data_IF_902403937930
#
_entry.id   IF_902403937930
#
_cell.length_a   1.000
_cell.length_b   1.000
_cell.length_c   1.000
_cell.angle_alpha   90.00
_cell.angle_beta   90.00
_cell.angle_gamma   90.00
#
_symmetry.space_group_name_H-M   'P 1'
#
loop_
_entity.id
_entity.type
_entity.pdbx_description
1 polymer ?
#
# COMPACT_ATOMS: atom_id res chain seq x y z
N UNK A 1 -32.22 -21.81 14.53
CA UNK A 1 -30.61 -22.90 15.50
C UNK A 1 -29.64 -22.98 14.01
N UNK A 2 -29.04 -21.61 13.61
CA UNK A 2 -28.42 -21.14 12.81
C UNK A 2 -27.09 -20.57 13.67
N UNK A 3 -27.42 -19.81 14.49
CA UNK A 3 -26.04 -19.78 15.83
C UNK A 3 -24.88 -20.27 15.71
N UNK A 4 -24.85 -21.34 15.69
CA UNK A 4 -23.31 -22.75 15.79
C UNK A 4 -23.00 -22.02 14.54
N UNK A 5 -23.62 -21.82 13.19
CA UNK A 5 -22.82 -21.95 12.02
C UNK A 5 -22.47 -20.33 11.96
N UNK A 6 -22.50 -19.51 12.81
CA UNK A 6 -22.29 -18.00 11.99
C UNK A 6 -21.20 -17.84 11.92
N UNK A 7 -20.04 -18.39 12.65
CA UNK A 7 -18.89 -18.24 12.76
C UNK A 7 -18.09 -19.58 11.96
N UNK A 8 -18.94 -20.09 10.88
CA UNK A 8 -18.08 -20.91 10.52
C UNK A 8 -17.35 -20.75 9.23
N UNK A 9 -16.09 -21.22 8.83
CA UNK A 9 -15.69 -20.84 7.52
C UNK A 9 -16.38 -21.63 6.50
N UNK A 10 -15.81 -21.42 5.24
CA UNK A 10 -16.01 -22.42 3.99
C UNK A 10 -16.01 -24.01 3.95
N UNK A 11 -14.97 -24.40 4.80
CA UNK A 11 -14.50 -25.83 4.92
C UNK A 11 -15.23 -26.28 5.97
N UNK A 12 -15.42 -25.46 6.76
CA UNK A 12 -16.24 -26.02 7.95
C UNK A 12 -17.72 -26.67 7.71
N UNK A 13 -18.06 -25.78 7.00
CA UNK A 13 -19.32 -25.90 6.27
C UNK A 13 -19.22 -27.01 5.52
N UNK A 14 -18.85 -26.79 4.96
CA UNK A 14 -19.08 -28.13 3.37
C UNK A 14 -18.83 -29.51 4.24
N UNK A 15 -17.75 -30.08 5.65
CA UNK A 15 -17.94 -31.07 5.81
C UNK A 15 -19.60 -31.05 6.59
N UNK A 16 -20.20 -30.15 7.26
CA UNK A 16 -21.32 -30.16 7.87
C UNK A 16 -22.29 -30.67 6.81
N UNK A 17 -22.33 -29.79 5.88
CA UNK A 17 -23.39 -30.42 4.57
C UNK A 17 -23.10 -31.92 3.76
N UNK A 18 -22.24 -32.61 4.55
CA UNK A 18 -22.50 -34.05 4.25
C UNK A 18 -22.94 -35.46 5.51
N UNK A 19 -23.27 -34.51 6.39
CA UNK A 19 -23.89 -35.46 7.09
C UNK A 19 -25.22 -35.74 6.97
N UNK A 20 -26.12 -35.36 6.81
CA UNK A 20 -27.33 -35.16 5.86
C UNK A 20 -27.91 -34.11 5.22
N UNK A 21 -28.92 -34.41 4.51
CA UNK A 21 -29.57 -33.77 3.29
C UNK A 21 -30.32 -32.43 4.35
N UNK A 22 -30.85 -32.42 5.67
CA UNK A 22 -30.96 -31.46 6.77
C UNK A 22 -29.63 -30.06 6.29
N UNK A 23 -28.59 -31.06 6.92
CA UNK A 23 -27.54 -29.89 6.99
C UNK A 23 -26.95 -29.16 6.11
N UNK A 24 -26.62 -30.31 4.57
CA UNK A 24 -26.94 -29.71 3.14
C UNK A 24 -27.64 -28.70 2.69
N UNK A 25 -28.58 -28.93 2.79
CA UNK A 25 -29.79 -27.15 2.99
C UNK A 25 -29.42 -26.04 3.63
N UNK A 26 -29.35 -26.23 4.90
CA UNK A 26 -28.62 -25.37 6.12
C UNK A 26 -27.29 -24.36 5.47
N UNK A 27 -26.17 -25.13 5.44
CA UNK A 27 -24.77 -24.90 4.74
C UNK A 27 -25.25 -24.16 3.76
N UNK A 28 -26.04 -24.87 2.44
CA UNK A 28 -26.12 -24.16 1.04
C UNK A 28 -26.85 -22.66 1.31
N UNK A 29 -27.89 -22.39 2.40
CA UNK A 29 -28.02 -21.02 2.46
C UNK A 29 -27.87 -20.42 2.84
N UNK A 30 -26.38 -20.78 3.90
CA UNK A 30 -25.44 -20.00 4.68
C UNK A 30 -24.76 -18.81 4.44
N UNK A 31 -24.89 -17.05 4.49
CA UNK A 31 -24.11 -16.69 3.65
C UNK A 31 -22.64 -16.74 3.52
N UNK A 32 -21.78 -17.86 4.19
CA UNK A 32 -20.39 -17.73 3.93
C UNK A 32 -20.39 -19.02 2.36
N UNK A 33 -21.11 -19.57 1.89
CA UNK A 33 -21.29 -20.52 1.08
C UNK A 33 -21.68 -19.73 -0.61
N UNK A 34 -22.08 -18.98 -0.49
CA UNK A 34 -22.57 -18.13 -1.46
C UNK A 34 -22.12 -16.53 -1.67
N UNK A 35 -21.71 -16.06 -0.73
CA UNK A 35 -21.08 -14.95 -1.01
C UNK A 35 -19.72 -14.48 -0.94
N UNK A 36 -18.97 -15.05 -0.50
CA UNK A 36 -17.46 -15.03 -0.98
C UNK A 36 -17.30 -16.20 -1.78
N UNK A 37 -17.13 -15.63 -3.21
CA UNK A 37 -17.30 -17.23 -4.36
C UNK A 37 -15.51 -17.28 -5.04
N UNK A 38 -14.88 -18.23 -4.86
CA UNK A 38 -13.49 -18.15 -5.38
C UNK A 38 -13.34 -19.03 -6.67
N UNK A 39 -12.73 -18.71 -7.36
CA UNK A 39 -12.36 -19.63 -8.57
C UNK A 39 -10.57 -19.93 -8.70
N UNK A 40 -9.93 -20.36 -8.38
CA UNK A 40 -8.66 -20.82 -8.55
C UNK A 40 -8.02 -22.07 -9.44
N UNK A 41 -9.27 -22.73 -10.28
CA UNK A 41 -8.68 -23.43 -11.35
C UNK A 41 -9.61 -23.98 -12.03
N UNK A 42 -10.03 -24.23 -13.52
CA UNK A 42 -10.81 -24.23 -14.16
C UNK A 42 -11.25 -25.97 -14.77
N UNK A 43 -10.57 -26.87 -13.88
CA UNK A 43 -11.36 -28.60 -13.69
C UNK A 43 -12.65 -28.14 -13.76
N UNK A 44 -13.49 -29.69 -13.91
CA UNK A 44 -14.81 -29.45 -14.10
C UNK A 44 -15.71 -29.58 -12.90
N UNK A 45 -15.02 -30.19 -11.52
CA UNK A 45 -15.45 -30.03 -10.18
C UNK A 45 -15.28 -28.34 -9.72
N UNK A 46 -14.28 -27.83 -9.87
CA UNK A 46 -14.12 -26.18 -9.83
C UNK A 46 -15.44 -25.51 -10.17
N UNK A 47 -15.34 -25.74 -11.97
CA UNK A 47 -16.36 -25.05 -11.99
C UNK A 47 -18.10 -25.46 -11.83
N UNK A 48 -18.37 -26.61 -11.68
CA UNK A 48 -19.62 -27.04 -11.15
C UNK A 48 -19.49 -26.36 -9.99
N UNK A 49 -18.82 -26.72 -8.95
CA UNK A 49 -18.71 -25.68 -7.47
C UNK A 49 -19.05 -24.47 -7.83
N UNK A 50 -18.22 -23.61 -8.56
CA UNK A 50 -18.31 -22.26 -8.85
C UNK A 50 -19.50 -21.86 -9.18
N UNK A 51 -20.47 -22.49 -10.11
CA UNK A 51 -21.63 -22.05 -10.98
C UNK A 51 -22.93 -22.99 -9.46
N UNK A 52 -22.75 -23.73 -9.11
CA UNK A 52 -23.71 -24.24 -7.93
C UNK A 52 -23.72 -23.05 -6.73
N UNK A 53 -22.42 -22.22 -6.30
CA UNK A 53 -22.71 -21.16 -5.50
C UNK A 53 -23.21 -19.91 -6.10
N UNK A 54 -23.08 -19.72 -7.41
CA UNK A 54 -23.65 -18.09 -8.24
C UNK A 54 -25.26 -18.72 -8.21
N UNK A 55 -25.42 -20.05 -8.72
CA UNK A 55 -27.53 -20.48 -8.40
C UNK A 55 -27.96 -20.24 -7.44
N UNK A 56 -27.09 -20.16 -6.40
CA UNK A 56 -27.60 -20.59 -5.06
C UNK A 56 -28.47 -19.21 -4.64
N UNK A 57 -28.33 -17.88 -4.87
CA UNK A 57 -29.54 -16.87 -4.67
C UNK A 57 -29.29 -16.17 -6.34
N UNK A 58 -29.90 -15.52 -6.20
CA UNK A 58 -30.34 -14.64 -7.29
C UNK A 58 -30.08 -12.73 -7.42
N UNK A 59 -30.54 -12.59 -6.39
CA UNK A 59 -30.75 -11.26 -5.81
C UNK A 59 -29.56 -10.77 -4.85
N UNK A 60 -29.22 -11.60 -3.98
CA UNK A 60 -27.91 -11.28 -2.64
C UNK A 60 -26.90 -10.93 -2.69
N UNK A 61 -25.92 -9.98 -2.21
CA UNK A 61 -25.10 -9.15 -2.79
C UNK A 61 -23.50 -10.10 -2.48
N UNK A 62 -22.94 -10.69 -3.55
CA UNK A 62 -21.46 -11.14 -3.97
C UNK A 62 -20.13 -10.94 -4.11
N UNK A 63 -19.34 -11.35 -3.36
CA UNK A 63 -17.97 -11.27 -4.06
C UNK A 63 -17.28 -11.91 -4.91
N UNK A 64 -16.75 -11.63 -5.55
CA UNK A 64 -15.62 -12.67 -6.76
C UNK A 64 -14.40 -12.62 -6.68
N UNK A 65 -14.05 -13.56 -6.31
CA UNK A 65 -12.41 -13.75 -6.78
C UNK A 65 -11.59 -14.75 -7.61
N UNK A 66 -11.54 -14.63 -8.60
CA UNK A 66 -11.15 -15.46 -9.76
C UNK A 66 -9.72 -14.61 -10.64
N UNK A 67 -8.88 -16.14 -9.86
CA UNK A 67 -7.74 -15.82 -10.67
C UNK A 67 -6.92 -17.04 -11.13
N UNK A 68 -6.55 -17.06 -12.31
CA UNK A 68 -6.20 -17.88 -13.32
C UNK A 68 -5.35 -17.31 -14.05
N UNK A 69 -3.89 -17.34 -13.75
CA UNK A 69 -2.91 -16.49 -14.38
C UNK A 69 -2.53 -17.88 -15.23
N UNK A 70 -2.76 -18.81 -15.40
CA UNK A 70 -1.89 -20.24 -15.88
C UNK A 70 -2.65 -21.11 -16.15
N UNK A 71 -4.28 -20.62 -16.49
CA UNK A 71 -4.91 -21.37 -17.17
C UNK A 71 -5.04 -21.65 -18.74
N UNK A 72 -4.70 -22.91 -19.24
CA UNK A 72 -4.11 -23.38 -20.90
C UNK A 72 -5.81 -23.24 -21.05
N UNK A 73 -6.61 -23.61 -20.58
CA UNK A 73 -8.10 -24.23 -21.41
C UNK A 73 -8.62 -22.48 -21.21
N UNK A 74 -8.15 -21.56 -22.30
CA UNK A 74 -9.13 -20.39 -22.17
C UNK A 74 -10.21 -20.96 -22.52
N UNK A 75 -10.85 -21.65 -23.28
CA UNK A 75 -12.12 -22.40 -24.16
C UNK A 75 -13.20 -22.53 -23.35
N UNK A 76 -13.06 -22.72 -21.50
CA UNK A 76 -13.69 -23.09 -20.57
C UNK A 76 -13.77 -21.67 -20.02
N UNK A 77 -12.64 -20.57 -19.57
CA UNK A 77 -13.32 -19.60 -19.37
C UNK A 77 -14.15 -18.65 -19.94
N UNK A 78 -13.90 -18.66 -21.63
CA UNK A 78 -14.65 -17.91 -22.41
C UNK A 78 -16.21 -18.75 -21.93
N UNK A 79 -16.45 -20.09 -22.05
CA UNK A 79 -17.52 -20.40 -22.31
C UNK A 79 -18.51 -20.95 -20.91
N UNK A 80 -17.68 -20.67 -19.80
CA UNK A 80 -18.58 -21.08 -18.59
C UNK A 80 -18.55 -20.05 -17.74
N UNK A 81 -16.94 -19.61 -17.36
CA UNK A 81 -16.35 -18.58 -16.68
C UNK A 81 -17.24 -17.16 -16.97
N UNK A 82 -16.59 -16.60 -17.67
CA UNK A 82 -17.17 -15.08 -18.05
C UNK A 82 -19.27 -15.08 -18.69
N UNK A 83 -19.84 -15.82 -19.17
CA UNK A 83 -20.61 -15.76 -19.18
C UNK A 83 -21.61 -15.82 -17.65
N UNK A 84 -21.52 -16.71 -16.82
CA UNK A 84 -21.65 -16.83 -15.76
C UNK A 84 -21.46 -15.65 -14.84
N UNK A 85 -20.50 -14.82 -15.12
CA UNK A 85 -19.71 -13.72 -13.93
C UNK A 85 -20.99 -12.45 -14.97
N UNK A 86 -20.33 -12.57 -16.17
CA UNK A 86 -21.81 -11.40 -16.95
C UNK A 86 -23.49 -11.74 -16.28
N UNK A 87 -23.84 -12.78 -16.54
CA UNK A 87 -24.97 -13.21 -15.96
C UNK A 87 -25.22 -12.43 -14.32
N UNK A 88 -24.48 -12.46 -13.36
CA UNK A 88 -24.54 -12.15 -12.22
C UNK A 88 -23.86 -10.07 -11.58
N UNK A 89 -23.21 -10.08 -12.66
CA UNK A 89 -22.58 -8.59 -12.80
C UNK A 89 -23.25 -7.97 -11.77
N UNK A 90 -24.59 -7.27 -12.10
CA UNK A 90 -25.62 -6.61 -11.38
C UNK A 90 -25.89 -6.49 -9.93
N UNK A 91 -25.36 -7.72 -9.11
CA UNK A 91 -25.31 -8.07 -8.02
C UNK A 91 -23.96 -8.06 -6.66
N UNK A 92 -23.23 -8.00 -8.17
CA UNK A 92 -22.09 -8.31 -7.21
C UNK A 92 -21.55 -6.65 -6.57
N UNK A 93 -20.52 -6.83 -5.43
CA UNK A 93 -20.71 -5.86 -4.27
C UNK A 93 -18.66 -5.72 -4.61
N UNK A 94 -17.65 -6.55 -4.78
CA UNK A 94 -16.67 -6.51 -4.87
C UNK A 94 -16.17 -8.00 -6.17
N UNK A 95 -15.25 -7.23 -6.83
CA UNK A 95 -14.87 -8.32 -7.71
C UNK A 95 -13.13 -8.37 -7.82
N UNK A 96 -12.60 -9.39 -8.01
CA UNK A 96 -11.29 -9.47 -8.15
C UNK A 96 -11.04 -10.29 -9.68
N UNK A 97 -10.87 -10.13 -10.71
CA UNK A 97 -10.50 -11.17 -12.01
C UNK A 97 -9.47 -10.52 -12.85
N UNK A 98 -8.34 -11.81 -12.40
CA UNK A 98 -7.04 -12.02 -12.51
C UNK A 98 -6.58 -12.86 -13.92
N UNK A 99 -6.60 -12.64 -14.78
CA UNK A 99 -6.90 -13.67 -15.75
C UNK A 99 -5.50 -13.82 -17.01
N UNK A 100 -5.10 -15.00 -17.69
CA UNK A 100 -4.65 -14.90 -18.84
C UNK A 100 -4.63 -13.93 -19.95
N UNK A 101 -3.78 -13.25 -20.41
CA UNK A 101 -3.98 -12.23 -21.51
C UNK A 101 -4.52 -12.67 -22.40
N UNK A 102 -4.34 -13.94 -22.88
CA UNK A 102 -5.18 -14.62 -24.25
C UNK A 102 -6.93 -14.68 -24.41
N UNK A 103 -7.33 -13.78 -22.63
CA UNK A 103 -8.47 -14.68 -22.70
C UNK A 103 -9.18 -13.01 -22.63
N UNK A 104 -8.43 -11.74 -22.61
CA UNK A 104 -8.71 -10.68 -22.33
C UNK A 104 -9.82 -9.96 -23.25
N UNK A 105 -9.74 -10.01 -24.32
CA UNK A 105 -10.74 -9.53 -25.31
C UNK A 105 -11.84 -10.58 -25.18
N UNK A 106 -11.91 -11.89 -24.75
CA UNK A 106 -13.35 -12.29 -24.10
C UNK A 106 -13.98 -11.66 -22.31
N UNK A 107 -12.83 -11.35 -21.99
CA UNK A 107 -13.31 -11.17 -20.64
C UNK A 107 -14.45 -9.52 -20.63
N UNK A 108 -13.44 -8.45 -21.52
CA UNK A 108 -13.83 -7.25 -21.47
C UNK A 108 -14.96 -7.35 -22.72
N UNK A 109 -15.17 -7.88 -23.55
CA UNK A 109 -16.19 -8.07 -24.19
C UNK A 109 -18.00 -8.71 -23.39
N UNK A 110 -17.65 -9.68 -21.96
CA UNK A 110 -18.39 -9.75 -20.78
C UNK A 110 -18.65 -8.94 -20.11
N UNK A 111 -17.92 -7.69 -19.72
CA UNK A 111 -18.13 -7.21 -18.74
C UNK A 111 -18.90 -5.85 -19.79
N UNK A 112 -20.15 -6.04 -20.50
CA UNK A 112 -20.76 -5.20 -21.15
C UNK A 112 -22.44 -4.79 -19.76
N UNK A 113 -22.43 -5.75 -18.97
CA UNK A 113 -23.70 -4.93 -18.32
C UNK A 113 -23.99 -4.31 -17.27
N UNK A 114 -24.35 -3.81 -16.71
CA UNK A 114 -24.76 -2.45 -15.50
C UNK A 114 -24.13 -3.55 -14.07
N UNK A 115 -23.29 -2.67 -13.70
CA UNK A 115 -22.30 -2.98 -12.61
C UNK A 115 -23.13 -2.42 -11.07
N UNK A 116 -24.20 -1.87 -11.02
CA UNK A 116 -24.84 -1.06 -9.98
C UNK A 116 -24.26 -1.28 -8.90
N UNK A 117 -24.02 -2.43 -8.36
CA UNK A 117 -23.79 -2.68 -6.77
C UNK A 117 -22.52 -2.70 -6.52
N UNK A 118 -21.56 -2.53 -7.77
CA UNK A 118 -20.08 -2.65 -7.66
C UNK A 118 -19.30 -1.30 -6.98
N UNK A 119 -18.51 -2.13 -5.88
CA UNK A 119 -17.90 -0.73 -4.76
C UNK A 119 -16.47 -1.05 -5.17
N UNK A 120 -16.05 -2.32 -5.37
CA UNK A 120 -14.20 -2.83 -5.35
C UNK A 120 -14.24 -3.20 -6.82
N UNK A 121 -13.46 -3.07 -7.87
CA UNK A 121 -13.53 -3.84 -9.05
C UNK A 121 -11.73 -4.23 -8.61
N UNK A 122 -11.29 -5.28 -9.32
CA UNK A 122 -9.63 -5.30 -9.49
C UNK A 122 -9.87 -6.28 -11.22
N UNK A 123 -9.16 -5.49 -12.40
CA UNK A 123 -8.99 -6.23 -13.61
C UNK A 123 -7.55 -6.29 -13.64
N UNK A 124 -7.28 -7.82 -14.33
CA UNK A 124 -5.75 -7.91 -14.22
C UNK A 124 -5.49 -8.67 -15.72
N UNK A 125 -4.48 -8.49 -16.05
CA UNK A 125 -4.30 -9.63 -17.53
C UNK A 125 -2.55 -10.23 -17.10
N UNK A 126 -2.46 -11.38 -16.89
CA UNK A 126 -1.21 -11.50 -16.58
C UNK A 126 -0.75 -12.35 -17.95
N UNK A 127 1.06 -12.03 -18.35
CA UNK A 127 1.14 -12.57 -19.72
C UNK A 127 2.92 -12.31 -19.36
N UNK A 128 4.07 -12.67 -20.40
CA UNK A 128 5.16 -12.27 -20.20
C UNK A 128 5.33 -11.21 -20.70
N UNK A 129 6.48 -10.50 -20.39
CA UNK A 129 7.06 -9.07 -21.07
C UNK A 129 7.25 -8.53 -22.08
N UNK A 130 6.72 -8.99 -22.80
CA UNK A 130 6.71 -8.50 -24.34
C UNK A 130 5.43 -8.41 -24.67
N UNK A 131 4.34 -8.47 -24.24
CA UNK A 131 3.12 -7.61 -24.79
C UNK A 131 2.66 -6.60 -24.55
N UNK A 132 2.12 -6.41 -25.36
CA UNK A 132 1.45 -4.52 -25.55
C UNK A 132 -0.13 -4.43 -24.23
N UNK A 133 -0.02 -4.18 -23.03
CA UNK A 133 -1.27 -3.79 -22.36
C UNK A 133 -2.85 -3.84 -23.44
N UNK A 134 -3.87 -4.81 -22.64
CA UNK A 134 -4.97 -4.33 -22.85
C UNK A 134 -5.97 -3.16 -22.90
N UNK A 135 -6.18 -2.29 -24.29
CA UNK A 135 -7.16 -1.70 -24.00
C UNK A 135 -8.48 -1.95 -23.74
N UNK A 136 -9.11 -1.03 -22.78
CA UNK A 136 -10.00 -0.97 -22.05
C UNK A 136 -11.07 -0.69 -23.32
N UNK A 137 -12.55 -1.03 -23.02
CA UNK A 137 -13.59 -0.30 -23.69
C UNK A 137 -13.85 0.54 -23.41
N UNK A 138 -14.63 2.01 -23.81
CA UNK A 138 -15.21 3.07 -23.28
C UNK A 138 -16.42 2.73 -22.25
N UNK A 139 -17.41 1.91 -23.09
CA UNK A 139 -18.48 1.37 -22.69
C UNK A 139 -18.08 0.00 -21.44
N UNK A 140 -16.96 0.04 -21.04
CA UNK A 140 -16.87 -1.40 -19.77
C UNK A 140 -18.24 -0.67 -18.87
N UNK A 141 -18.75 -2.12 -18.42
CA UNK A 141 -19.69 -2.29 -17.01
C UNK A 141 -20.95 -1.43 -17.37
N UNK A 142 -20.80 -1.14 -18.93
CA UNK A 142 -22.46 -0.21 -19.36
C UNK A 142 -22.23 0.89 -19.38
N UNK A 143 -20.90 1.23 -18.84
CA UNK A 143 -20.24 2.89 -18.27
C UNK A 143 -21.56 3.25 -17.27
N UNK A 144 -21.88 2.47 -16.42
CA UNK A 144 -22.54 2.96 -14.80
C UNK A 144 -22.04 1.98 -14.14
N UNK A 145 -21.64 2.58 -13.04
CA UNK A 145 -21.26 1.90 -11.88
C UNK A 145 -20.97 2.69 -10.96
N UNK A 146 -22.21 3.40 -10.06
CA UNK A 146 -22.48 4.78 -9.57
C UNK A 146 -21.69 4.59 -8.32
N UNK A 147 -21.63 3.16 -7.28
CA UNK A 147 -21.19 2.82 -6.08
C UNK A 147 -19.59 2.78 -6.36
N UNK A 148 -18.46 2.65 -8.09
CA UNK A 148 -17.85 2.16 -7.85
C UNK A 148 -16.61 3.60 -6.77
N UNK A 149 -15.74 2.71 -6.13
CA UNK A 149 -14.89 3.41 -5.48
C UNK A 149 -13.48 3.20 -4.98
N UNK A 150 -13.45 2.17 -5.76
CA UNK A 150 -11.73 1.14 -5.48
C UNK A 150 -11.70 0.45 -7.00
N UNK A 151 -10.60 0.93 -7.41
CA UNK A 151 -10.23 0.28 -9.00
C UNK A 151 -8.71 -0.50 -8.79
N UNK A 152 -8.53 -1.58 -9.24
CA UNK A 152 -7.52 -2.34 -9.57
C UNK A 152 -7.10 -2.06 -10.67
N UNK A 153 -6.34 -1.95 -11.81
CA UNK A 153 -5.92 -2.62 -13.19
C UNK A 153 -4.44 -2.86 -13.36
N UNK A 154 -4.41 -3.64 -14.12
CA UNK A 154 -3.53 -4.59 -14.05
C UNK A 154 -3.22 -4.92 -15.43
N UNK A 155 -2.01 -4.33 -16.37
CA UNK A 155 -1.50 -4.44 -17.99
C UNK A 155 -2.89 -3.95 -18.84
N UNK A 156 -3.53 -2.79 -18.82
CA UNK A 156 -4.30 -2.12 -19.13
C UNK A 156 -3.98 -0.77 -19.87
N UNK A 157 -4.35 -0.61 -21.04
CA UNK A 157 -4.22 0.34 -21.68
C UNK A 157 -5.79 1.32 -21.54
N UNK A 158 -5.60 2.92 -21.57
CA UNK A 158 -6.89 3.47 -21.78
C UNK A 158 -7.29 3.65 -23.00
N UNK A 159 -8.65 3.62 -24.01
CA UNK A 159 -9.21 3.94 -24.86
C UNK A 159 -9.19 5.60 -24.70
N UNK A 160 -9.19 6.45 -26.02
CA UNK A 160 -9.32 7.65 -26.00
C UNK A 160 -10.15 8.39 -25.46
N UNK A 161 -12.26 7.74 -26.08
CA UNK A 161 -12.75 7.95 -25.20
C UNK A 161 -12.53 8.36 -23.38
N UNK A 162 -13.32 9.10 -22.80
CA UNK A 162 -13.53 8.93 -21.41
C UNK A 162 -14.92 7.47 -20.84
N UNK A 163 -13.77 6.74 -20.46
CA UNK A 163 -14.94 5.29 -19.63
C UNK A 163 -15.71 6.43 -18.53
N UNK A 164 -16.73 6.16 -18.79
CA UNK A 164 -17.79 6.98 -17.82
C UNK A 164 -17.89 6.04 -16.66
N UNK A 165 -18.35 4.56 -16.28
CA UNK A 165 -18.52 3.78 -15.68
C UNK A 165 -17.03 4.19 -14.00
N UNK A 166 -15.87 4.83 -14.51
CA UNK A 166 -14.92 5.06 -14.08
C UNK A 166 -15.01 6.52 -13.34
N UNK A 167 -15.80 7.26 -13.68
CA UNK A 167 -16.19 8.68 -13.23
C UNK A 167 -16.45 9.08 -11.76
N UNK A 168 -16.59 7.96 -10.41
CA UNK A 168 -16.51 8.57 -9.17
C UNK A 168 -15.73 7.32 -8.47
N UNK A 169 -14.58 6.51 -9.17
CA UNK A 169 -13.13 5.92 -8.39
C UNK A 169 -12.02 7.07 -7.69
N UNK A 170 -12.36 6.75 -6.64
CA UNK A 170 -11.31 7.52 -5.58
C UNK A 170 -10.24 7.46 -5.42
N UNK A 171 -10.06 5.32 -5.54
CA UNK A 171 -8.86 5.15 -5.07
C UNK A 171 -8.66 4.28 -6.40
N UNK A 172 -7.16 4.47 -7.46
CA UNK A 172 -6.48 3.71 -8.21
C UNK A 172 -5.34 2.87 -7.76
N UNK A 173 -5.35 1.63 -7.57
CA UNK A 173 -3.92 0.86 -7.97
C UNK A 173 -4.12 0.39 -9.68
N UNK A 174 -2.84 1.00 -10.35
CA UNK A 174 -2.07 0.86 -11.72
C UNK A 174 -1.06 0.27 -11.66
N UNK A 175 -1.36 -0.99 -12.01
CA UNK A 175 -0.24 -2.12 -12.29
C UNK A 175 0.62 -2.63 -13.55
N UNK A 176 2.15 -2.52 -13.64
CA UNK A 176 2.16 -3.33 -15.21
C UNK A 176 3.60 -4.41 -15.18
N UNK A 177 3.37 -5.34 -15.66
CA UNK A 177 4.19 -5.88 -15.13
C UNK A 177 5.56 -6.14 -16.49
N UNK A 178 5.54 -5.18 -17.52
CA UNK A 178 6.15 -5.33 -18.99
C UNK A 178 6.58 -3.54 -18.77
N UNK A 179 8.18 -3.44 -19.76
CA UNK A 179 8.17 -2.40 -20.05
C UNK A 179 6.88 -1.58 -20.70
N UNK A 180 6.53 0.13 -20.18
CA UNK A 180 5.55 0.38 -20.50
C UNK A 180 5.25 1.66 -19.89
N UNK A 181 5.06 2.45 -20.75
CA UNK A 181 5.10 4.07 -20.15
C UNK A 181 3.64 4.81 -19.90
N UNK A 182 3.78 4.96 -18.55
CA UNK A 182 3.08 6.06 -18.03
C UNK A 182 1.84 7.02 -18.58
N UNK A 183 0.09 6.47 -18.79
CA UNK A 183 -0.70 6.93 -19.46
C UNK A 183 -1.14 8.14 -18.76
N UNK A 184 -0.38 9.01 -19.76
CA UNK A 184 -0.71 10.27 -19.02
C UNK A 184 -2.63 11.01 -19.20
N UNK A 185 -2.91 10.49 -19.91
CA UNK A 185 -4.16 10.32 -20.40
C UNK A 185 -5.20 9.87 -19.17
N UNK A 186 -4.62 9.44 -18.23
CA UNK A 186 -5.29 8.52 -17.12
C UNK A 186 -6.38 9.30 -16.78
N UNK A 187 -5.88 10.76 -16.44
CA UNK A 187 -6.57 11.36 -15.24
C UNK A 187 -7.98 11.91 -15.88
N UNK A 188 -7.80 11.82 -17.21
CA UNK A 188 -9.49 12.15 -17.66
C UNK A 188 -10.83 10.78 -17.63
N UNK A 189 -10.21 10.03 -17.28
CA UNK A 189 -11.01 9.06 -16.85
C UNK A 189 -11.18 9.06 -15.42
N UNK A 190 -10.36 9.58 -14.50
CA UNK A 190 -10.73 9.36 -12.98
C UNK A 190 -11.14 10.94 -12.38
N UNK A 191 -11.84 11.38 -12.80
CA UNK A 191 -12.15 12.98 -12.06
C UNK A 191 -12.26 13.09 -11.03
N UNK A 192 -12.93 12.31 -9.85
CA UNK A 192 -12.96 12.02 -9.05
C UNK A 192 -11.70 11.22 -7.71
N UNK A 193 -10.62 11.05 -8.96
CA UNK A 193 -9.27 10.67 -7.51
C UNK A 193 -8.95 11.41 -6.98
N UNK A 194 -8.66 10.19 -5.75
CA UNK A 194 -8.07 10.81 -4.40
C UNK A 194 -6.75 10.44 -4.25
N UNK A 195 -6.71 8.93 -4.67
CA UNK A 195 -5.27 8.17 -3.92
C UNK A 195 -5.10 7.41 -5.50
N UNK A 196 -3.74 7.85 -5.57
CA UNK A 196 -3.20 6.74 -6.83
C UNK A 196 -2.12 6.06 -6.41
N UNK A 197 -1.81 4.86 -6.58
CA UNK A 197 -0.44 3.79 -6.29
C UNK A 197 -0.54 3.59 -7.81
N UNK A 198 1.06 3.42 -7.98
CA UNK A 198 1.28 2.51 -9.44
C UNK A 198 2.29 1.63 -8.74
N UNK A 199 1.91 0.43 -9.02
CA UNK A 199 2.92 -0.64 -8.73
C UNK A 199 3.38 -1.34 -10.05
N UNK A 200 4.74 -1.69 -10.57
CA UNK A 200 5.12 -2.65 -11.52
C UNK A 200 6.84 -2.93 -11.01
N UNK A 201 6.85 -3.61 -12.32
CA UNK A 201 8.43 -3.50 -13.02
C UNK A 201 8.87 -2.67 -13.45
N UNK A 202 9.09 -3.23 -15.17
CA UNK A 202 9.98 -1.98 -15.44
C UNK A 202 8.69 -0.92 -15.91
N UNK A 203 8.98 0.35 -15.73
CA UNK A 203 8.03 1.38 -16.98
C UNK A 203 9.70 2.32 -17.46
N UNK A 204 9.13 2.25 -18.46
CA UNK A 204 9.93 2.97 -19.81
C UNK A 204 10.34 4.57 -19.61
N UNK A 205 9.02 4.85 -18.69
CA UNK A 205 9.47 6.36 -18.82
C UNK A 205 7.33 6.82 -18.67
N UNK A 206 7.16 8.00 -18.58
CA UNK A 206 5.64 8.69 -19.29
C UNK A 206 5.73 8.90 -20.85
N UNK A 207 4.40 9.09 -20.92
CA UNK A 207 4.06 9.44 -22.46
C UNK A 207 4.27 10.90 -22.88
N UNK A 208 4.92 11.17 -23.70
CA UNK A 208 5.61 12.51 -24.29
C UNK A 208 4.16 13.12 -24.21
N UNK A 209 4.14 14.60 -23.12
CA UNK A 209 2.98 15.54 -23.33
C UNK A 209 3.05 15.76 -24.37
N UNK A 210 2.00 15.59 -25.56
CA UNK A 210 1.78 16.00 -26.40
C UNK A 210 0.82 17.32 -26.27
N UNK A 211 0.74 17.99 -26.88
CA UNK A 211 -0.37 19.20 -27.27
C UNK A 211 -1.71 19.63 -26.33
N UNK A 212 -2.20 18.23 -26.44
CA UNK A 212 -3.73 17.36 -26.01
C UNK A 212 -3.62 17.28 -24.38
N UNK A 213 -2.00 17.33 -23.65
CA UNK A 213 -2.25 16.78 -22.34
C UNK A 213 -2.28 18.37 -21.39
N UNK A 214 -2.04 19.38 -22.08
CA UNK A 214 -2.03 21.11 -21.33
C UNK A 214 -3.94 20.76 -20.75
N UNK A 215 -4.88 20.51 -21.90
CA UNK A 215 -6.26 20.45 -21.16
C UNK A 215 -6.82 19.66 -20.34
N UNK A 216 -5.81 18.83 -19.91
CA UNK A 216 -6.29 17.66 -18.79
C UNK A 216 -6.58 18.30 -17.38
N UNK A 217 -7.91 18.26 -17.10
CA UNK A 217 -8.21 19.18 -15.38
C UNK A 217 -7.17 18.05 -14.67
N UNK A 218 -6.16 17.56 -13.61
CA UNK A 218 -6.11 16.63 -13.42
C UNK A 218 -6.47 16.71 -11.93
N UNK A 219 -7.33 15.67 -10.97
CA UNK A 219 -8.07 15.82 -10.00
C UNK A 219 -6.58 16.07 -9.04
N UNK A 220 -7.60 16.87 -7.57
CA UNK A 220 -6.82 17.37 -6.71
C UNK A 220 -6.54 15.78 -6.20
N UNK A 221 -5.62 15.00 -5.99
CA UNK A 221 -4.70 13.87 -5.36
C UNK A 221 -4.27 14.43 -3.66
N UNK A 222 -4.90 13.74 -3.02
CA UNK A 222 -4.15 13.69 -1.59
C UNK A 222 -3.45 12.83 -1.59
N UNK A 223 -2.97 11.81 -1.94
CA UNK A 223 -1.76 10.67 -1.86
C UNK A 223 -1.48 10.04 -3.49
N UNK A 224 -0.01 9.96 -3.38
CA UNK A 224 0.43 9.59 -4.62
C UNK A 224 1.68 8.50 -3.73
N UNK A 225 1.37 6.95 -4.42
CA UNK A 225 2.13 5.65 -4.33
C UNK A 225 3.27 5.38 -5.43
N UNK A 226 4.13 5.30 -5.61
CA UNK A 226 4.75 4.88 -6.60
C UNK A 226 5.70 3.70 -5.98
N UNK A 227 5.81 2.00 -6.44
CA UNK A 227 6.18 1.06 -5.98
C UNK A 227 7.03 0.47 -6.87
N UNK A 228 7.77 1.19 -8.28
CA UNK A 228 7.90 0.71 -9.39
C UNK A 228 9.78 0.48 -9.43
N UNK A 229 9.62 -1.35 -9.70
CA UNK A 229 11.80 -1.61 -9.90
C UNK A 229 11.84 -1.21 -11.21
N UNK A 230 13.33 -0.55 -11.11
CA UNK A 230 13.68 -0.04 -12.60
C UNK A 230 12.71 0.69 -13.13
N UNK A 231 12.46 2.24 -12.77
CA UNK A 231 11.58 3.09 -13.38
C UNK A 231 12.79 3.54 -14.08
N UNK A 232 12.37 4.71 -14.74
CA UNK A 232 12.47 6.48 -15.12
C UNK A 232 11.75 7.28 -13.92
N UNK A 233 11.99 6.99 -12.95
CA UNK A 233 11.16 7.53 -11.80
C UNK A 233 11.06 9.52 -12.19
N UNK A 234 12.19 9.86 -13.12
CA UNK A 234 12.16 11.23 -13.32
C UNK A 234 11.11 11.46 -14.17
N UNK A 235 10.76 11.23 -15.32
CA UNK A 235 9.83 11.11 -15.94
C UNK A 235 8.52 10.56 -15.80
N UNK A 236 8.27 9.79 -14.98
CA UNK A 236 6.99 8.84 -14.27
C UNK A 236 6.41 10.35 -13.31
N UNK A 237 7.63 11.09 -12.58
CA UNK A 237 6.89 11.84 -11.31
C UNK A 237 7.11 13.46 -11.91
N UNK A 238 7.83 13.85 -13.33
CA UNK A 238 7.75 14.85 -13.80
C UNK A 238 6.01 14.73 -14.89
N UNK A 239 5.68 13.73 -15.17
CA UNK A 239 4.63 13.95 -15.77
C UNK A 239 3.48 13.52 -14.69
N UNK A 240 3.35 13.60 -13.33
CA UNK A 240 2.37 14.15 -12.22
C UNK A 240 2.33 15.23 -12.54
N UNK A 241 0.82 15.82 -12.58
CA UNK A 241 0.17 17.05 -12.73
C UNK A 241 0.10 17.77 -11.36
N UNK A 242 0.98 18.51 -10.73
CA UNK A 242 0.47 19.11 -9.01
C UNK A 242 1.72 18.74 -8.76
N UNK A 243 2.52 17.91 -8.93
CA UNK A 243 3.19 16.70 -7.90
C UNK A 243 3.79 17.78 -6.59
N UNK A 244 3.95 18.76 -6.76
CA UNK A 244 4.31 19.49 -5.25
C UNK A 244 3.37 19.74 -4.60
N UNK A 245 2.01 19.84 -4.91
CA UNK A 245 0.65 19.95 -4.02
C UNK A 245 0.15 19.07 -3.55
N UNK A 246 0.44 17.20 -3.88
CA UNK A 246 -0.01 16.31 -3.42
C UNK A 246 0.67 16.69 -2.06
N UNK A 247 -0.37 16.17 -0.83
CA UNK A 247 0.13 15.99 0.30
C UNK A 247 0.75 15.24 0.86
N UNK A 248 0.91 13.53 0.28
CA UNK A 248 1.07 12.54 0.27
C UNK A 248 1.89 12.29 -0.49
N UNK A 249 3.27 12.03 -0.61
CA UNK A 249 3.67 10.60 -1.75
C UNK A 249 4.80 9.62 -1.19
N UNK A 250 4.63 8.67 -1.58
CA UNK A 250 5.27 7.39 -1.61
C UNK A 250 6.16 7.25 -2.33
N UNK A 251 7.28 7.55 -2.43
CA UNK A 251 8.24 6.19 -3.92
C UNK A 251 9.28 5.30 -2.76
N UNK A 252 9.09 3.90 -3.71
CA UNK A 252 9.69 2.58 -3.41
C UNK A 252 11.17 2.77 -4.07
N UNK A 253 12.08 2.25 -3.56
CA UNK A 253 13.27 2.70 -4.52
C UNK A 253 14.06 3.66 -4.71
N UNK A 254 13.53 4.57 -4.42
CA UNK A 254 13.95 6.64 -4.53
C UNK A 254 15.29 6.35 -5.50
N UNK A 255 15.43 7.03 -6.78
CA UNK A 255 16.50 7.43 -7.11
C UNK A 255 16.82 9.13 -6.16
N UNK A 256 18.25 9.12 -6.39
CA UNK A 256 19.22 10.08 -5.61
C UNK A 256 17.78 11.67 -5.82
N UNK A 257 18.03 11.69 -7.16
CA UNK A 257 17.51 12.85 -7.96
C UNK A 257 16.13 12.93 -7.68
N UNK A 258 15.14 11.93 -7.59
CA UNK A 258 13.66 12.04 -7.13
C UNK A 258 13.62 12.58 -5.61
N UNK A 259 14.54 11.88 -4.70
CA UNK A 259 14.51 11.99 -3.18
C UNK A 259 14.78 13.71 -3.29
N UNK A 260 15.30 14.39 -3.38
CA UNK A 260 15.79 15.64 -3.92
C UNK A 260 14.78 16.25 -4.25
N UNK A 261 14.13 15.81 -5.15
CA UNK A 261 13.08 16.83 -6.30
C UNK A 261 11.57 16.86 -5.23
N UNK A 262 11.58 15.42 -4.72
CA UNK A 262 10.26 15.43 -3.29
C UNK A 262 10.58 16.35 -2.40
N UNK A 263 12.02 16.29 -1.42
CA UNK A 263 12.13 16.89 -0.67
C UNK A 263 12.27 18.42 -0.66
N UNK A 264 12.56 19.04 -1.64
CA UNK A 264 12.21 20.91 -1.84
C UNK A 264 10.58 20.91 -2.16
N UNK A 265 10.02 20.12 -2.13
CA UNK A 265 8.57 20.36 -2.26
C UNK A 265 8.08 20.56 -0.41
N UNK A 266 8.63 20.43 0.40
CA UNK A 266 8.87 20.72 1.61
C UNK A 266 9.39 22.05 2.40
N UNK A 267 8.38 22.94 2.70
CA UNK A 267 9.52 24.33 3.22
C UNK A 267 8.51 24.20 4.32
N UNK A 268 10.10 24.85 5.47
CA UNK A 268 9.95 25.02 6.73
C UNK A 268 10.48 24.03 7.34
N UNK A 269 10.33 23.57 9.11
CA UNK A 269 10.88 22.73 9.81
C UNK A 269 10.56 21.54 9.88
N UNK A 270 10.97 20.33 9.78
CA UNK A 270 10.96 19.04 9.47
C UNK A 270 10.50 18.04 10.53
N UNK A 271 9.75 17.25 10.72
CA UNK A 271 9.98 16.04 11.42
C UNK A 271 10.39 14.72 10.45
N UNK A 272 11.38 14.36 11.08
CA UNK A 272 12.10 12.67 10.28
C UNK A 272 11.42 11.93 10.95
N UNK A 273 11.27 10.97 10.03
CA UNK A 273 10.70 9.14 10.99
C UNK A 273 11.18 8.30 9.98
N UNK A 274 12.00 7.40 11.05
CA UNK A 274 12.64 6.31 10.40
C UNK A 274 12.41 5.18 11.04
N UNK A 275 10.70 4.57 10.35
CA UNK A 275 9.92 3.77 10.90
C UNK A 275 10.21 2.14 9.74
N UNK A 276 9.97 1.23 10.75
CA UNK A 276 10.07 -0.09 9.91
C UNK A 276 8.13 -0.34 10.18
N UNK A 277 7.73 -0.51 9.14
CA UNK A 277 6.02 -0.45 8.85
C UNK A 277 5.72 -2.24 9.47
N UNK A 278 4.57 -1.98 9.65
CA UNK A 278 3.95 -3.24 10.62
C UNK A 278 4.27 -4.37 9.50
N UNK A 279 3.20 -4.69 8.34
CA UNK A 279 3.06 -5.22 7.39
C UNK A 279 4.64 -5.89 6.63
N UNK A 280 5.81 -5.23 6.47
CA UNK A 280 6.92 -5.44 6.25
C UNK A 280 7.60 -5.40 7.18
N UNK A 281 8.45 -6.50 7.56
CA UNK A 281 9.41 -6.83 8.41
C UNK A 281 10.76 -6.41 7.64
N UNK A 282 10.68 -6.40 6.49
CA UNK A 282 11.84 -6.19 6.01
C UNK A 282 11.87 -4.62 4.89
N UNK A 283 10.80 -3.95 4.80
CA UNK A 283 10.86 -2.93 4.84
C UNK A 283 11.30 -1.45 6.08
N UNK A 284 11.80 -0.60 5.32
CA UNK A 284 12.12 0.71 6.14
C UNK A 284 11.39 2.11 5.24
N UNK A 285 10.57 2.27 6.02
CA UNK A 285 10.27 4.10 4.88
C UNK A 285 11.15 5.14 6.36
N UNK A 286 11.31 5.97 5.53
CA UNK A 286 11.88 6.98 5.12
C UNK A 286 11.15 8.53 5.22
N UNK A 287 10.46 8.89 6.06
CA UNK A 287 9.77 9.84 5.88
C UNK A 287 9.86 11.13 6.59
N UNK A 288 9.50 12.51 5.49
CA UNK A 288 9.62 13.52 6.08
C UNK A 288 8.11 14.18 6.07
N UNK A 289 8.14 14.72 7.09
CA UNK A 289 6.68 15.46 7.22
C UNK A 289 7.11 17.33 7.64
N UNK A 290 5.90 18.00 7.15
CA UNK A 290 5.85 19.38 7.75
C UNK A 290 5.12 19.56 9.58
N UNK A 291 5.32 19.93 10.20
CA UNK A 291 4.63 19.64 11.68
C UNK A 291 3.21 20.40 11.34
N UNK A 292 2.19 20.46 11.80
CA UNK A 292 0.97 20.42 11.48
C UNK A 292 0.51 20.85 10.09
N UNK A 293 1.04 20.44 9.02
CA UNK A 293 0.43 19.85 7.54
C UNK A 293 0.02 18.23 7.38
N UNK A 294 -0.56 18.25 6.35
CA UNK A 294 -0.71 16.79 5.57
C UNK A 294 0.77 16.39 4.59
N UNK A 295 1.42 18.04 4.77
CA UNK A 295 2.12 17.18 3.40
C UNK A 295 3.51 16.31 4.47
N UNK A 296 3.61 15.58 3.21
CA UNK A 296 4.51 13.77 4.15
C UNK A 296 5.11 13.24 2.48
N UNK A 297 6.54 13.01 2.29
CA UNK A 297 7.06 12.64 1.79
C UNK A 297 7.92 11.12 2.35
N UNK A 298 7.74 9.70 1.30
CA UNK A 298 8.14 8.89 2.24
C UNK A 298 8.31 8.06 1.36
N UNK A 299 10.09 7.54 1.65
CA UNK A 299 10.76 6.73 0.80
C UNK A 299 11.17 5.42 1.67
N UNK A 300 10.72 4.29 0.75
CA UNK A 300 10.66 3.26 1.60
C UNK A 300 11.68 2.18 0.89
N UNK A 301 12.10 1.55 1.28
CA UNK A 301 13.51 0.75 1.04
C UNK A 301 13.54 -0.84 1.38
N UNK A 302 13.89 -1.62 0.91
CA UNK A 302 14.40 -2.81 1.14
C UNK A 302 15.46 -3.07 2.30
N UNK A 303 15.23 -3.68 3.76
CA UNK A 303 16.48 -3.18 4.72
C UNK A 303 17.45 -3.89 3.98
N UNK A 304 17.70 -4.85 3.57
CA UNK A 304 18.91 -5.70 3.15
C UNK A 304 20.18 -4.43 1.52
N UNK A 305 18.96 -3.59 1.36
CA UNK A 305 19.69 -2.36 0.42
C UNK A 305 20.14 -1.33 1.04
N UNK A 306 19.40 -0.61 1.88
CA UNK A 306 19.79 0.48 2.67
C UNK A 306 21.62 0.72 3.58
N UNK A 307 22.17 -0.50 3.51
CA UNK A 307 23.65 -1.23 3.88
C UNK A 307 24.46 -0.66 3.10
N UNK A 308 24.56 -0.49 2.32
CA UNK A 308 25.24 0.01 1.21
C UNK A 308 25.44 1.34 0.32
N UNK A 309 24.57 1.32 -0.51
CA UNK A 309 24.26 2.52 -1.25
C UNK A 309 22.87 3.18 -0.99
N UNK A 310 22.42 3.83 0.07
CA UNK A 310 21.73 4.79 0.87
C UNK A 310 22.67 6.23 -0.15
N UNK A 311 22.06 7.01 -0.28
CA UNK A 311 22.36 8.17 -0.83
C UNK A 311 21.81 9.30 0.28
N UNK A 312 23.43 9.11 1.14
CA UNK A 312 23.53 9.82 2.46
C UNK A 312 23.53 11.28 1.73
N UNK A 313 24.04 11.61 0.93
CA UNK A 313 24.29 12.75 0.43
C UNK A 313 23.02 13.72 -0.13
N UNK A 314 21.85 12.99 -0.38
CA UNK A 314 20.63 13.50 -0.50
C UNK A 314 19.88 13.86 0.71
N UNK A 315 19.38 13.07 1.39
CA UNK A 315 18.53 12.24 2.43
C UNK A 315 19.20 13.18 3.68
N UNK A 316 20.35 13.22 4.12
CA UNK A 316 21.09 14.00 4.73
C UNK A 316 21.99 15.06 4.58
N UNK A 317 21.29 15.92 3.24
CA UNK A 317 21.75 17.13 3.05
C UNK A 317 22.22 17.78 4.07
N UNK A 318 23.01 18.76 4.08
CA UNK A 318 23.23 19.77 5.37
C UNK A 318 22.23 20.72 5.78
N UNK A 319 21.84 21.14 4.61
CA UNK A 319 20.10 21.70 4.35
C UNK A 319 19.08 21.09 4.92
N UNK A 320 19.03 19.99 4.69
CA UNK A 320 17.61 19.21 5.48
C UNK A 320 17.88 18.78 6.75
N UNK A 321 19.15 18.86 7.14
CA UNK A 321 19.56 18.20 8.32
C UNK A 321 19.73 19.46 9.35
N UNK A 322 19.89 21.04 8.93
CA UNK A 322 19.48 21.80 9.98
C UNK A 322 17.88 22.30 10.01
N UNK A 323 16.90 21.57 9.15
CA UNK A 323 15.35 22.02 9.08
C UNK A 323 14.54 20.81 10.18
N UNK A 324 15.66 19.64 10.05
CA UNK A 324 14.44 18.63 11.06
C UNK A 324 14.68 18.64 12.26
N UNK A 325 13.73 19.08 13.16
CA UNK A 325 13.11 19.49 14.67
C UNK A 325 12.67 18.67 15.49
N UNK A 326 12.32 17.31 14.78
CA UNK A 326 12.05 15.87 15.42
C UNK A 326 12.70 15.29 14.67
N UNK A 327 13.02 13.86 15.21
CA UNK A 327 13.22 12.87 14.66
C UNK A 327 12.44 11.28 15.35
N UNK A 328 11.66 10.65 14.45
CA UNK A 328 11.27 9.72 14.72
C UNK A 328 12.15 8.05 14.73
N UNK A 329 12.57 7.40 15.85
CA UNK A 329 13.17 6.28 15.28
C UNK A 329 12.41 4.56 15.77
N UNK A 330 12.45 4.11 15.07
CA UNK A 330 12.07 2.51 15.45
C UNK A 330 13.03 2.07 16.18
N UNK A 331 13.69 1.51 17.48
CA UNK A 331 14.57 1.27 18.24
C UNK A 331 15.74 0.17 17.07
N UNK A 332 14.82 -0.83 16.75
CA UNK A 332 15.40 -2.08 15.68
C UNK A 332 16.18 -1.20 14.67
N UNK A 333 15.75 -0.35 13.97
CA UNK A 333 16.66 0.59 13.18
C UNK A 333 17.86 1.75 13.27
N UNK A 334 18.10 1.65 14.91
CA UNK A 334 19.14 2.36 15.34
C UNK A 334 20.52 2.23 14.60
N UNK A 335 20.76 1.19 14.12
CA UNK A 335 21.74 1.04 13.14
C UNK A 335 21.70 1.81 11.92
N UNK A 336 21.28 2.60 11.41
CA UNK A 336 20.85 3.59 10.78
C UNK A 336 21.64 5.14 11.17
N UNK A 337 21.78 5.29 12.44
CA UNK A 337 21.88 6.60 13.03
C UNK A 337 22.99 7.09 11.91
N UNK A 338 24.50 6.71 12.12
CA UNK A 338 25.14 6.54 11.03
C UNK A 338 24.83 7.53 9.75
N UNK A 339 23.77 7.26 8.87
CA UNK A 339 23.11 7.62 7.65
C UNK A 339 23.11 9.49 7.97
N UNK A 340 22.34 10.13 9.19
CA UNK A 340 22.00 11.30 10.05
C UNK A 340 22.69 11.54 11.21
N UNK A 341 24.40 11.60 11.08
CA UNK A 341 25.01 11.99 12.04
C UNK A 341 25.04 13.15 13.08
N UNK A 342 24.33 14.32 12.20
CA UNK A 342 24.65 15.40 13.09
C UNK A 342 23.25 16.05 12.83
N UNK A 343 22.16 16.61 13.59
CA UNK A 343 20.64 17.14 13.21
C UNK A 343 20.60 18.16 14.18
N UNK A 344 21.13 19.21 13.73
CA UNK A 344 21.78 20.82 14.48
C UNK A 344 20.55 21.38 15.08
N UNK A 345 19.62 21.14 14.73
CA UNK A 345 17.86 21.96 14.85
C UNK A 345 16.83 20.86 15.61
N UNK A 346 17.26 19.63 15.98
CA UNK A 346 16.43 18.49 16.16
C UNK A 346 16.62 18.87 18.34
N UNK A 347 15.03 18.99 18.18
CA UNK A 347 14.22 19.42 20.11
C UNK A 347 13.99 18.13 20.79
N UNK A 348 13.48 17.02 19.63
CA UNK A 348 12.46 16.06 20.31
C UNK A 348 13.06 14.78 19.29
N UNK A 349 13.38 13.57 20.37
CA UNK A 349 13.98 12.56 19.90
C UNK A 349 12.72 11.70 20.67
N UNK A 350 11.97 10.94 19.39
CA UNK A 350 10.70 10.05 19.36
C UNK A 350 11.18 8.46 19.27
N UNK A 351 11.41 7.31 20.42
CA UNK A 351 12.17 6.19 20.21
C UNK A 351 10.49 5.34 20.21
N UNK A 352 10.56 4.63 18.96
CA UNK A 352 9.03 3.36 19.25
C UNK A 352 10.03 1.99 19.67
N UNK A 353 9.56 1.30 20.59
CA UNK A 353 9.99 -0.29 20.91
C UNK A 353 8.66 -1.06 20.81
N UNK A 354 9.17 -1.87 19.70
CA UNK A 354 8.66 -3.76 20.04
C UNK A 354 8.50 -4.51 20.71
N UNK A 355 9.72 -4.38 21.33
CA UNK A 355 10.13 -5.52 21.90
C UNK A 355 11.59 -4.98 22.74
N UNK A 356 12.34 -5.82 23.33
CA UNK A 356 13.34 -5.77 24.89
C UNK A 356 14.47 -6.55 23.61
N UNK A 357 14.45 -7.06 22.72
CA UNK A 357 15.41 -7.54 21.48
C UNK A 357 15.87 -6.04 20.74
N UNK A 358 15.06 -5.00 20.52
CA UNK A 358 14.95 -3.82 19.81
C UNK A 358 15.99 -2.88 20.50
N UNK A 359 16.20 -2.93 22.02
CA UNK A 359 16.96 -2.83 22.41
C UNK A 359 18.37 -3.01 22.76
N UNK A 360 18.41 -4.48 21.77
CA UNK A 360 19.87 -4.66 21.77
C UNK A 360 20.72 -4.26 20.70
N UNK A 361 20.46 -4.10 19.58
CA UNK A 361 20.61 -3.19 18.46
C UNK A 361 21.72 -2.29 18.67
N UNK A 362 23.00 -2.41 18.63
CA UNK A 362 24.10 -2.13 18.57
C UNK A 362 24.35 -0.98 17.73
N UNK A 363 23.98 0.98 17.77
CA UNK A 363 23.96 1.48 16.96
C UNK A 363 25.57 1.75 16.41
N UNK A 364 25.63 1.90 14.77
CA UNK A 364 27.07 2.11 14.08
C UNK A 364 27.90 3.44 14.81
N UNK A 365 26.97 4.47 14.93
CA UNK A 365 27.67 5.71 15.41
C UNK A 365 26.75 6.53 16.51
N UNK A 366 27.06 7.18 16.69
CA UNK A 366 26.38 8.35 18.19
C UNK A 366 25.62 9.17 16.66
N UNK A 367 24.40 9.62 17.65
CA UNK A 367 23.77 10.56 17.25
C UNK A 367 24.01 11.89 17.83
N UNK A 368 24.97 13.44 16.93
CA UNK A 368 24.40 14.41 17.13
C UNK A 368 23.31 15.29 17.07
N UNK A 369 22.74 15.86 18.93
CA UNK A 369 21.40 16.70 18.50
C UNK A 369 21.48 17.38 19.63
N UNK A 370 22.80 18.24 19.24
CA UNK A 370 22.85 19.79 20.12
C UNK A 370 21.72 21.04 20.70
N UNK A 371 20.72 20.40 20.10
CA UNK A 371 19.77 21.60 20.40
C UNK A 371 18.48 20.55 20.96
N UNK A 372 19.07 19.06 21.47
CA UNK A 372 18.08 18.29 22.39
C UNK A 372 17.48 18.94 23.19
N UNK A 373 16.07 18.48 23.62
CA UNK A 373 15.54 19.18 24.86
C UNK A 373 14.39 18.04 25.51
N UNK A 374 14.07 17.20 24.72
CA UNK A 374 13.10 15.91 25.35
C UNK A 374 13.72 14.66 24.32
N UNK A 375 13.50 13.52 25.11
CA UNK A 375 13.07 12.07 24.77
C UNK A 375 12.07 11.73 24.87
N UNK A 376 11.47 11.31 23.83
CA UNK A 376 9.67 10.23 23.83
C UNK A 376 10.06 8.62 23.59
N UNK A 377 9.93 7.93 24.65
CA UNK A 377 10.18 6.23 24.50
C UNK A 377 8.55 6.02 24.58
N UNK A 378 8.36 4.93 23.76
CA UNK A 378 6.53 4.61 23.59
C UNK A 378 6.63 3.32 22.91
N UNK A 379 5.91 2.70 23.29
CA UNK A 379 5.61 1.19 22.09
C UNK A 379 5.17 1.25 21.09
N UNK A 380 5.20 0.43 19.80
CA UNK A 380 4.16 0.42 18.90
C UNK A 380 3.11 0.75 18.49
N UNK A 381 2.36 1.18 18.60
CA UNK A 381 1.00 1.32 18.58
C UNK A 381 0.02 0.04 18.04
N UNK A 382 0.71 -0.27 17.18
CA UNK A 382 0.18 -1.82 16.67
C UNK A 382 0.57 -3.08 17.51
N UNK A 383 1.47 -2.92 18.59
CA UNK A 383 1.70 -4.20 19.53
C UNK A 383 1.26 -4.04 20.78
N UNK A 384 0.86 -3.11 21.22
CA UNK A 384 0.17 -3.36 22.63
C UNK A 384 0.98 -2.45 23.64
N UNK A 385 1.25 -3.06 24.68
CA UNK A 385 1.76 -2.33 25.99
C UNK A 385 3.06 -3.05 25.52
N UNK A 386 4.31 -2.94 25.49
CA UNK A 386 5.66 -3.22 26.10
C UNK A 386 5.93 -3.39 27.04
N UNK A 387 7.10 -4.40 27.84
CA UNK A 387 8.00 -4.31 29.07
C UNK A 387 9.00 -3.90 28.45
N UNK A 388 9.80 -3.17 28.93
CA UNK A 388 11.55 -3.07 28.93
C UNK A 388 11.85 -2.58 30.38
N UNK A 389 13.43 -3.14 30.49
CA UNK A 389 14.51 -2.82 31.59
C UNK A 389 14.57 -1.63 31.58
N UNK A 390 14.76 -0.48 32.73
CA UNK A 390 15.59 0.35 32.89
C UNK A 390 16.84 0.49 31.95
N UNK A 391 17.34 -0.59 32.15
CA UNK A 391 18.91 -0.71 32.23
C UNK A 391 19.45 -0.73 30.87
N UNK A 392 18.39 -1.43 29.87
CA UNK A 392 18.35 -1.61 29.00
C UNK A 392 18.22 -0.35 27.94
N UNK A 393 17.10 0.06 28.77
CA UNK A 393 17.07 1.64 27.57
C UNK A 393 17.78 2.39 28.00
N UNK A 394 18.21 2.60 29.18
CA UNK A 394 19.62 3.85 29.66
C UNK A 394 21.01 3.19 28.83
N UNK A 395 21.06 2.01 28.89
CA UNK A 395 22.17 1.48 27.70
C UNK A 395 22.01 2.12 26.20
N UNK A 396 21.05 1.50 25.77
CA UNK A 396 20.10 1.96 24.46
C UNK A 396 20.66 3.42 24.10
N UNK A 397 19.77 4.16 24.85
CA UNK A 397 19.93 6.21 24.84
C UNK A 397 21.45 6.57 25.01
N UNK A 398 22.22 6.13 25.81
CA UNK A 398 23.49 6.36 26.20
C UNK A 398 24.67 5.89 24.80
N UNK A 399 24.24 4.61 24.20
CA UNK A 399 24.87 4.50 22.25
C UNK A 399 24.33 5.09 21.50
N UNK A 400 23.35 5.26 21.66
CA UNK A 400 23.14 6.18 20.27
C UNK A 400 23.15 8.18 20.38
N UNK A 401 23.47 8.29 21.51
CA UNK A 401 23.29 9.43 21.97
C UNK A 401 24.51 10.19 22.05
N UNK A 402 25.69 8.92 22.64
CA UNK A 402 26.69 9.37 23.15
C UNK A 402 26.97 10.17 24.87
N UNK A 403 28.27 11.08 25.07
CA UNK A 403 28.52 11.46 26.13
C UNK A 403 27.91 12.58 25.35
N UNK A 404 27.01 13.56 26.75
CA UNK A 404 26.09 14.47 26.37
C UNK A 404 26.80 15.86 27.24
N UNK A 405 26.48 17.11 26.81
CA UNK A 405 26.64 18.31 27.30
C UNK A 405 24.87 18.73 28.15
N UNK A 406 24.06 18.48 27.42
CA UNK A 406 22.63 18.38 28.09
C UNK A 406 22.09 17.39 28.12
N UNK A 407 20.99 17.81 29.91
CA UNK A 407 20.29 16.69 30.11
C UNK A 407 18.92 17.28 29.72
N UNK A 408 18.36 16.44 28.14
CA UNK A 408 17.38 16.27 27.84
C UNK A 408 16.28 15.65 29.09
N UNK A 409 14.82 16.24 28.82
CA UNK A 409 13.59 15.75 29.50
C UNK A 409 13.56 14.20 29.20
N UNK A 410 13.34 13.07 29.73
CA UNK A 410 13.08 11.55 29.23
C UNK A 410 11.56 11.47 29.67
N UNK A 411 10.71 11.53 28.84
CA UNK A 411 9.36 11.37 28.43
C UNK A 411 8.80 9.65 28.19
N UNK A 412 8.84 8.76 29.21
CA UNK A 412 8.21 7.40 28.76
C UNK A 412 6.26 7.37 29.01
N UNK A 413 5.86 7.42 27.72
CA UNK A 413 4.30 6.76 27.44
C UNK A 413 3.76 6.09 28.25
N UNK A 414 2.56 5.99 28.39
CA UNK A 414 1.91 4.91 29.03
C UNK A 414 1.97 3.39 28.64
N UNK A 415 2.25 3.73 27.03
CA UNK A 415 2.33 2.46 26.47
C UNK A 415 3.76 1.94 26.59
N UNK A 416 4.25 1.82 27.61
CA UNK A 416 5.81 1.38 27.88
C UNK A 416 5.80 1.16 28.79
N UNK A 417 5.92 -0.41 30.20
CA UNK A 417 6.29 -0.51 30.65
C UNK A 417 7.32 -1.02 31.56
N UNK A 418 7.97 -0.03 31.96
CA UNK A 418 9.30 0.26 32.46
C UNK A 418 9.39 -0.75 33.96
N UNK A 419 10.51 -1.78 33.95
CA UNK A 419 10.67 -2.41 35.00
C UNK A 419 12.38 -2.20 35.40
N UNK A 420 12.65 -2.90 36.51
CA UNK A 420 13.49 -2.29 37.30
C UNK A 420 13.75 -0.98 38.28
N UNK A 421 15.17 -0.68 38.08
CA UNK A 421 15.44 0.67 38.82
C UNK A 421 15.45 2.02 37.94
N UNK A 422 14.01 2.46 37.95
CA UNK A 422 13.76 3.67 37.31
C UNK A 422 14.76 5.08 37.77
N UNK A 423 15.68 4.48 38.89
CA UNK A 423 16.62 5.84 39.07
C UNK A 423 18.08 5.88 38.50
N UNK A 424 18.42 4.76 37.66
CA UNK A 424 19.32 4.69 36.45
C UNK A 424 18.72 5.51 35.54
N UNK A 425 17.86 6.04 35.42
CA UNK A 425 16.92 6.63 33.98
C UNK A 425 17.34 8.31 34.76
N UNK A 426 17.02 8.43 35.85
CA UNK A 426 16.34 9.89 36.23
C UNK A 426 18.20 10.39 36.73
N UNK A 427 19.43 9.27 36.35
CA UNK A 427 20.38 10.14 36.84
C UNK A 427 20.91 10.80 35.76
N UNK A 428 20.67 10.25 34.39
CA UNK A 428 21.31 10.89 32.81
C UNK A 428 19.99 11.72 32.60
N UNK A 429 19.08 11.99 32.20
CA UNK A 429 17.82 12.30 32.16
C UNK A 429 16.98 12.72 33.12
N UNK A 430 16.59 14.57 32.74
CA UNK A 430 15.16 14.81 33.50
C UNK A 430 13.93 14.00 33.57
N UNK A 431 13.76 12.59 34.11
CA UNK A 431 12.85 12.22 33.67
C UNK A 431 11.31 12.49 34.90
#
# INVERSE_FOLDING_TARGET
>A
MTMVLDNGDLPSLLRISHTCRHWRAVARSHPCFWRNIRLASVSTSALDFFQARLDQTSGSDIHLHIVLPHAVEHGRIRSVVLPAVARNLHRVVQSRIMLHYDTASYALSSFTGAASRLQCFSLGFFHATDRQPVELPADILSGHCPNLRSLTLKNVAFPKETIRSFGQVQQLLFGCDGPYMFPLGLFQHFPALNILSVLGGTFLGAEPSGETTHLVTAPQLAALEVEVVQCDHLALFSAVPHLASIPAVKCREPRVDIMRILLDHLCGPLELAVVQPIHWEDEIEIAFCVPNSERMRVFAEDSTCIRSDWPRDVVFAPDLAERVTALRLTAKLAYLVRLFAELPACTTLAVEVGDMADLTVVPTATLALPALKSIIVRSRPEQGPVSVSADALREFLVRILGTRTSQPTLRIEDSLVVTGDSATLTRDYGV
#
